data_IF_900602454085
#
_entry.id   IF_900602454085
#
_cell.length_a   1.000
_cell.length_b   1.000
_cell.length_c   1.000
_cell.angle_alpha   90.00
_cell.angle_beta   90.00
_cell.angle_gamma   90.00
#
_symmetry.space_group_name_H-M   'P 1'
#
loop_
_entity.id
_entity.type
_entity.pdbx_description
1 polymer ?
#
# COMPACT_ATOMS: atom_id res chain seq x y z
N UNK A 1 5.06 2.54 -26.02
CA UNK A 1 4.72 2.75 -24.13
C UNK A 1 4.06 3.83 -24.60
N UNK A 2 2.35 3.20 -24.51
CA UNK A 2 1.54 4.46 -25.54
C UNK A 2 0.47 4.57 -24.10
N UNK A 3 0.39 3.75 -22.66
CA UNK A 3 -0.17 3.57 -21.12
C UNK A 3 0.80 3.80 -20.45
N UNK A 4 -0.06 3.92 -18.77
CA UNK A 4 1.08 3.11 -18.19
C UNK A 4 0.44 1.80 -17.75
N UNK A 5 -0.59 1.43 -18.70
CA UNK A 5 -1.51 0.01 -18.09
C UNK A 5 -0.02 -0.86 -19.60
N UNK A 6 -0.25 -0.07 -20.19
CA UNK A 6 0.61 -0.95 -21.13
C UNK A 6 2.42 -0.96 -20.95
N UNK A 7 2.77 -0.02 -20.26
CA UNK A 7 4.07 -0.04 -19.60
C UNK A 7 3.87 -0.81 -18.63
N UNK A 8 2.98 -1.41 -17.57
CA UNK A 8 3.09 -2.22 -16.38
C UNK A 8 2.87 -3.77 -16.61
N UNK A 9 1.86 -4.15 -18.00
CA UNK A 9 2.01 -4.90 -18.65
C UNK A 9 3.38 -5.67 -19.00
N UNK A 10 3.91 -4.76 -20.17
CA UNK A 10 5.93 -5.10 -20.44
C UNK A 10 6.65 -5.62 -19.13
N UNK A 11 6.32 -4.65 -18.32
CA UNK A 11 7.31 -4.55 -16.54
C UNK A 11 6.99 -5.98 -16.31
N UNK A 12 5.87 -6.70 -15.96
CA UNK A 12 5.49 -7.66 -15.50
C UNK A 12 6.20 -8.45 -16.12
N UNK A 13 5.61 -8.71 -17.71
CA UNK A 13 6.18 -10.10 -18.58
C UNK A 13 7.72 -9.63 -18.51
N UNK A 14 8.36 -8.62 -18.33
CA UNK A 14 10.34 -9.18 -18.08
C UNK A 14 10.28 -9.69 -17.06
N UNK A 15 9.48 -9.04 -15.95
CA UNK A 15 9.87 -9.05 -14.50
C UNK A 15 9.88 -10.58 -13.90
N UNK A 16 8.69 -11.72 -14.43
CA UNK A 16 8.24 -13.04 -14.55
C UNK A 16 9.02 -13.53 -15.23
N UNK A 17 8.71 -12.90 -16.73
CA UNK A 17 9.72 -14.01 -17.63
C UNK A 17 11.21 -13.92 -17.90
N UNK A 18 11.82 -13.04 -17.60
CA UNK A 18 13.04 -12.83 -17.81
C UNK A 18 14.12 -12.55 -16.62
N UNK A 19 13.58 -11.73 -15.61
CA UNK A 19 14.48 -11.23 -14.91
C UNK A 19 14.45 -11.90 -13.68
N UNK A 20 13.59 -12.76 -13.12
CA UNK A 20 13.33 -13.74 -12.02
C UNK A 20 14.48 -15.04 -12.39
N UNK A 21 14.35 -15.37 -13.77
CA UNK A 21 14.65 -16.32 -14.36
C UNK A 21 16.12 -16.73 -14.97
N UNK A 22 16.51 -15.15 -15.19
CA UNK A 22 17.89 -15.10 -15.73
C UNK A 22 19.17 -15.33 -14.41
N UNK A 23 20.31 -15.58 -14.97
CA UNK A 23 21.21 -15.65 -13.70
C UNK A 23 21.72 -14.17 -13.83
N UNK A 24 22.30 -14.10 -12.32
CA UNK A 24 22.60 -12.63 -12.07
C UNK A 24 23.93 -12.72 -11.41
N UNK A 25 24.90 -11.97 -12.07
CA UNK A 25 26.26 -11.24 -11.55
C UNK A 25 26.45 -11.57 -10.13
N UNK A 26 25.19 -10.61 -9.38
CA UNK A 26 24.95 -10.17 -7.92
C UNK A 26 24.94 -11.27 -7.02
N UNK A 27 23.97 -12.79 -7.90
CA UNK A 27 24.17 -13.32 -7.30
C UNK A 27 24.42 -14.66 -7.62
N UNK A 28 25.64 -14.71 -7.57
CA UNK A 28 26.99 -16.05 -8.09
C UNK A 28 26.67 -16.16 -9.43
N UNK A 29 25.70 -16.17 -10.03
CA UNK A 29 25.15 -16.71 -11.36
C UNK A 29 23.57 -17.72 -10.90
N UNK A 30 23.74 -17.56 -10.08
CA UNK A 30 21.68 -17.67 -9.28
C UNK A 30 20.70 -16.91 -9.78
N UNK A 31 19.68 -17.40 -10.17
CA UNK A 31 18.34 -16.69 -10.64
C UNK A 31 17.84 -16.36 -9.35
N UNK A 32 17.77 -14.98 -9.39
CA UNK A 32 16.30 -14.42 -8.40
C UNK A 32 15.17 -15.28 -7.87
N UNK A 33 15.04 -15.92 -8.66
CA UNK A 33 13.47 -17.10 -7.70
C UNK A 33 14.67 -18.03 -7.23
N UNK A 34 15.38 -18.74 -7.26
CA UNK A 34 16.00 -19.83 -6.64
C UNK A 34 16.26 -19.65 -5.74
N UNK A 35 16.93 -18.42 -5.82
CA UNK A 35 18.14 -17.03 -4.75
C UNK A 35 16.44 -17.07 -3.25
N UNK A 36 15.55 -16.18 -3.93
CA UNK A 36 14.24 -16.25 -2.95
C UNK A 36 13.64 -17.62 -3.19
N UNK A 37 13.36 -19.05 -3.17
CA UNK A 37 12.72 -19.98 -2.95
C UNK A 37 13.81 -20.86 -2.22
N UNK A 38 15.10 -20.78 -1.93
CA UNK A 38 15.93 -20.94 -0.89
C UNK A 38 15.93 -20.79 0.64
N UNK A 39 15.27 -19.10 0.80
CA UNK A 39 15.33 -18.54 1.74
C UNK A 39 13.78 -18.09 2.07
N UNK A 40 12.81 -18.39 1.40
CA UNK A 40 11.25 -18.33 1.39
C UNK A 40 10.79 -18.55 2.86
N UNK A 41 11.36 -20.00 3.29
CA UNK A 41 10.67 -20.18 4.39
C UNK A 41 11.42 -19.04 6.28
N UNK A 42 12.12 -18.39 6.14
CA UNK A 42 12.71 -17.34 6.71
C UNK A 42 11.66 -15.96 6.79
N UNK A 43 10.95 -16.00 5.64
CA UNK A 43 9.61 -14.86 5.52
C UNK A 43 8.62 -14.76 6.89
N UNK A 44 8.61 -13.40 7.75
CA UNK A 44 7.66 -13.62 8.41
C UNK A 44 6.59 -12.49 8.08
N UNK A 45 5.78 -13.55 8.02
CA UNK A 45 3.92 -12.78 7.56
C UNK A 45 3.56 -11.71 8.95
N UNK A 46 3.23 -10.66 8.47
CA UNK A 46 2.71 -9.83 9.38
C UNK A 46 1.23 -10.41 9.61
N UNK A 47 0.75 -9.98 10.72
CA UNK A 47 -0.84 -10.81 10.89
C UNK A 47 -1.37 -10.14 10.49
N UNK A 48 -3.16 -10.63 10.16
CA UNK A 48 -4.07 -10.62 9.38
C UNK A 48 -4.72 -9.31 8.94
N UNK A 49 -4.10 -7.84 9.89
CA UNK A 49 -4.53 -6.59 9.86
C UNK A 49 -3.69 -5.71 9.63
N UNK A 50 -2.83 -5.88 8.00
CA UNK A 50 -1.85 -4.88 8.16
C UNK A 50 -2.99 -3.63 7.16
N UNK A 51 -3.73 -3.64 6.84
CA UNK A 51 -4.73 -2.72 5.50
C UNK A 51 -5.12 -1.49 6.48
N UNK A 52 -4.92 -1.44 7.63
CA UNK A 52 -4.57 -0.29 8.74
C UNK A 52 -3.26 0.35 8.36
N UNK A 53 -2.60 -0.23 8.17
CA UNK A 53 -0.71 0.30 7.80
C UNK A 53 -1.18 1.35 6.76
N UNK A 54 -1.59 1.52 5.36
CA UNK A 54 -2.00 1.96 4.61
C UNK A 54 -3.16 3.14 4.27
N UNK A 55 -3.93 3.05 5.23
CA UNK A 55 -4.74 4.36 5.61
C UNK A 55 -4.52 5.66 5.50
N UNK A 56 -4.48 6.47 4.57
CA UNK A 56 -3.42 7.59 5.10
C UNK A 56 -4.91 8.74 5.85
N UNK A 57 -3.79 9.64 6.92
CA UNK A 57 -4.28 10.32 7.76
C UNK A 57 -4.55 11.95 7.47
N UNK A 58 -5.33 12.38 8.44
CA UNK A 58 -6.05 13.90 8.13
C UNK A 58 -6.67 13.95 9.55
N UNK A 59 -5.91 15.36 10.04
CA UNK A 59 -6.54 15.90 11.27
C UNK A 59 -7.59 17.00 10.33
N UNK A 60 -8.26 16.96 11.47
CA UNK A 60 -9.99 17.84 11.20
C UNK A 60 -10.10 17.76 12.41
N UNK A 61 -11.17 18.92 12.41
CA UNK A 61 -11.63 19.86 13.89
C UNK A 61 -13.14 19.45 13.40
N UNK A 62 -13.92 18.90 14.45
CA UNK A 62 -15.13 18.32 14.57
C UNK A 62 -16.21 19.82 14.47
N UNK A 63 -16.83 19.96 13.57
CA UNK A 63 -17.77 21.18 13.73
C UNK A 63 -19.00 20.80 14.68
N UNK A 64 -19.67 22.21 14.88
CA UNK A 64 -20.66 22.48 16.21
C UNK A 64 -21.80 21.51 15.36
N UNK A 65 -21.95 21.31 14.35
CA UNK A 65 -23.50 20.56 13.95
C UNK A 65 -22.82 19.00 14.09
N UNK A 66 -21.44 18.40 13.95
CA UNK A 66 -21.42 17.19 14.59
C UNK A 66 -20.48 16.72 13.52
N UNK A 67 -19.81 17.25 12.77
CA UNK A 67 -19.56 16.90 11.23
C UNK A 67 -17.84 17.14 11.48
N UNK A 68 -17.10 16.37 10.19
CA UNK A 68 -15.93 16.97 9.21
C UNK A 68 -15.67 16.59 8.31
N UNK A 69 -15.49 17.56 7.42
CA UNK A 69 -15.04 17.33 6.09
C UNK A 69 -13.96 16.62 5.26
N UNK A 70 -14.07 15.41 4.64
CA UNK A 70 -12.28 14.73 3.87
C UNK A 70 -12.72 15.05 2.26
N UNK A 71 -11.91 15.92 1.97
CA UNK A 71 -11.88 15.76 0.29
C UNK A 71 -13.50 16.40 -0.49
N UNK A 72 -14.03 17.07 0.32
CA UNK A 72 -15.05 17.35 -0.34
C UNK A 72 -16.67 16.97 0.09
N UNK A 73 -16.43 15.93 0.59
CA UNK A 73 -17.26 15.10 1.14
C UNK A 73 -17.48 15.82 2.87
N UNK A 74 -19.08 15.72 3.34
CA UNK A 74 -19.19 15.78 4.83
C UNK A 74 -19.37 14.32 5.97
N UNK A 75 -19.07 14.27 6.69
CA UNK A 75 -19.07 13.11 7.17
C UNK A 75 -19.39 13.37 9.06
N UNK A 76 -20.97 12.34 9.22
CA UNK A 76 -21.39 12.75 10.69
C UNK A 76 -20.25 11.95 11.90
N UNK A 77 -20.41 12.50 12.78
CA UNK A 77 -19.25 12.13 14.18
C UNK A 77 -19.60 12.27 15.10
N UNK A 78 -19.08 11.46 16.20
CA UNK A 78 -20.07 11.39 17.58
C UNK A 78 -19.72 13.12 17.95
N UNK A 79 -21.25 13.61 18.65
CA UNK A 79 -21.71 14.73 19.43
C UNK A 79 -20.83 15.01 20.18
N UNK A 80 -20.05 13.71 20.97
CA UNK A 80 -19.30 14.19 22.09
C UNK A 80 -17.97 14.85 21.70
N UNK A 81 -17.85 14.93 20.62
CA UNK A 81 -16.10 15.48 19.61
C UNK A 81 -16.12 16.78 19.35
N UNK A 82 -17.75 17.01 19.90
CA UNK A 82 -17.49 18.65 18.90
C UNK A 82 -16.95 19.50 19.19
N UNK A 83 -15.85 20.33 18.46
CA UNK A 83 -14.60 21.12 19.01
C UNK A 83 -13.45 20.60 18.86
N UNK A 84 -13.04 19.38 19.19
CA UNK A 84 -12.04 18.27 19.25
C UNK A 84 -11.31 18.32 17.69
N UNK A 85 -10.07 18.31 17.68
CA UNK A 85 -9.12 17.57 16.68
C UNK A 85 -9.00 16.22 16.73
N UNK A 86 -9.57 15.32 16.02
CA UNK A 86 -9.61 14.21 15.46
C UNK A 86 -8.67 14.20 14.28
N UNK A 87 -8.00 12.71 14.31
CA UNK A 87 -7.22 12.21 13.54
C UNK A 87 -8.47 11.13 12.43
N UNK A 88 -8.93 11.05 11.13
CA UNK A 88 -9.43 10.58 9.85
C UNK A 88 -8.40 9.38 9.96
N UNK A 89 -9.03 8.24 9.76
CA UNK A 89 -8.23 7.48 8.86
C UNK A 89 -8.81 6.52 7.76
N UNK A 90 -8.34 6.30 6.43
CA UNK A 90 -9.02 6.71 5.60
C UNK A 90 -8.48 5.93 3.96
N UNK A 91 -8.92 5.34 3.53
CA UNK A 91 -8.71 4.89 1.85
C UNK A 91 -8.56 5.65 0.92
N UNK A 92 -7.53 6.09 0.26
CA UNK A 92 -8.39 7.53 -0.62
C UNK A 92 -8.67 7.25 -2.32
#
# INVERSE_FOLDING_TARGET
>A
LASLDALNHKLWAFVEGEYHRTPHRGLEGETPLDRWAALADEVRYLGADIDELFLQEAKRKVARDRTVSLDGAVYEVDAALVGEAVTLRYDP
#
